data_IF_035143000176
#
_entry.id   IF_035143000176
#
_cell.length_a   1.000
_cell.length_b   1.000
_cell.length_c   1.000
_cell.angle_alpha   90.00
_cell.angle_beta   90.00
_cell.angle_gamma   90.00
#
_symmetry.space_group_name_H-M   'P 1'
#
loop_
_entity.id
_entity.type
_entity.pdbx_description
1 polymer ?
#
# COMPACT_ATOMS: atom_id res chain seq x y z
N UNK A 1 3.22 21.72 22.89
CA UNK A 1 2.18 21.10 22.08
C UNK A 1 2.65 19.41 22.56
N UNK A 2 3.17 19.00 22.54
CA UNK A 2 3.62 17.57 23.02
C UNK A 2 3.11 16.91 24.33
N UNK A 3 3.25 18.15 25.18
CA UNK A 3 2.06 17.68 26.41
C UNK A 3 0.76 18.06 26.51
N UNK A 4 0.26 19.17 25.62
CA UNK A 4 -1.11 19.37 25.10
C UNK A 4 -1.78 18.38 24.22
N UNK A 5 -1.00 17.43 23.14
CA UNK A 5 -1.25 16.62 22.49
C UNK A 5 -2.28 15.26 23.56
N UNK A 6 -0.91 14.92 24.19
CA UNK A 6 -0.98 13.74 24.88
C UNK A 6 -1.82 13.67 26.51
N UNK A 7 -2.24 14.89 26.76
CA UNK A 7 -3.33 15.66 27.71
C UNK A 7 -5.01 14.96 27.23
N UNK A 8 -5.03 15.86 25.78
CA UNK A 8 -5.79 15.50 24.96
C UNK A 8 -6.95 14.31 24.78
N UNK A 9 -5.34 13.03 24.58
CA UNK A 9 -5.71 11.80 23.89
C UNK A 9 -5.69 11.06 25.37
N UNK A 10 -5.09 11.28 26.48
CA UNK A 10 -5.45 11.23 27.81
C UNK A 10 -6.61 11.28 28.40
N UNK A 11 -6.97 12.17 28.12
CA UNK A 11 -8.88 12.94 28.58
C UNK A 11 -9.97 11.91 27.56
N UNK A 12 -9.29 11.75 26.25
CA UNK A 12 -10.50 11.31 25.26
C UNK A 12 -10.59 9.61 25.92
N UNK A 13 -8.90 8.78 25.78
CA UNK A 13 -8.50 7.51 26.55
C UNK A 13 -9.40 7.36 27.79
N UNK A 14 -9.61 8.32 29.04
CA UNK A 14 -10.08 8.42 29.81
C UNK A 14 -12.08 8.10 29.79
N UNK A 15 -12.50 8.91 29.27
CA UNK A 15 -13.50 8.63 28.72
C UNK A 15 -13.99 7.50 28.43
N UNK A 16 -13.23 7.21 27.30
CA UNK A 16 -13.81 5.58 26.04
C UNK A 16 -13.23 4.42 27.47
N UNK A 17 -12.65 4.54 28.38
CA UNK A 17 -12.13 3.88 28.76
C UNK A 17 -12.71 2.88 29.58
N UNK A 18 -14.54 3.53 29.81
CA UNK A 18 -15.14 2.29 30.55
C UNK A 18 -15.76 1.63 29.50
N UNK A 19 -16.29 2.14 28.69
CA UNK A 19 -17.07 0.98 27.31
C UNK A 19 -15.76 0.15 26.98
N UNK A 20 -14.74 0.72 26.50
CA UNK A 20 -13.50 -0.31 26.62
C UNK A 20 -13.54 -1.62 27.69
N UNK A 21 -13.70 -0.87 28.83
CA UNK A 21 -13.42 -2.58 29.84
C UNK A 21 -14.68 -3.17 29.72
N UNK A 22 -15.88 -2.42 29.61
CA UNK A 22 -17.56 -3.48 29.58
C UNK A 22 -17.39 -4.30 28.60
N UNK A 23 -17.00 -3.51 27.49
CA UNK A 23 -16.22 -4.70 25.88
C UNK A 23 -15.80 -5.82 26.32
N UNK A 24 -14.19 -5.64 26.94
CA UNK A 24 -13.85 -6.20 27.13
C UNK A 24 -14.03 -7.57 28.18
N UNK A 25 -14.98 -7.09 29.37
CA UNK A 25 -15.66 -8.15 30.21
C UNK A 25 -16.40 -9.02 29.08
N UNK A 26 -17.52 -8.38 28.84
CA UNK A 26 -18.14 -9.11 27.70
C UNK A 26 -18.01 -10.07 26.20
N UNK A 27 -16.79 -10.01 26.18
CA UNK A 27 -16.11 -10.26 24.16
C UNK A 27 -14.56 -10.92 25.02
N UNK A 28 -14.59 -11.38 25.31
CA UNK A 28 -13.68 -12.40 24.77
C UNK A 28 -12.22 -12.17 23.52
N UNK A 29 -13.26 -12.10 22.51
CA UNK A 29 -12.22 -12.13 21.39
C UNK A 29 -11.41 -10.28 21.42
N UNK A 30 -12.54 -9.78 21.73
CA UNK A 30 -12.34 -7.71 21.71
C UNK A 30 -11.06 -7.86 22.74
N UNK A 31 -11.18 -8.43 24.18
CA UNK A 31 -10.40 -8.51 24.75
C UNK A 31 -8.71 -9.30 24.68
N UNK A 32 -8.68 -10.44 23.91
CA UNK A 32 -7.57 -10.71 23.48
C UNK A 32 -7.07 -10.15 22.09
N UNK A 33 -7.75 -9.48 21.38
CA UNK A 33 -7.13 -8.62 20.31
C UNK A 33 -6.76 -7.35 20.98
N UNK A 34 -7.46 -6.89 21.89
CA UNK A 34 -7.11 -5.78 22.42
C UNK A 34 -5.70 -5.61 23.07
N UNK A 35 -5.10 -6.71 24.21
CA UNK A 35 -4.21 -7.11 24.72
C UNK A 35 -2.94 -7.21 23.31
N UNK A 36 -3.39 -7.99 22.84
CA UNK A 36 -2.13 -8.55 21.97
C UNK A 36 -2.14 -7.09 20.89
N UNK A 37 -2.60 -6.06 20.83
CA UNK A 37 -2.34 -4.80 20.40
C UNK A 37 -1.41 -3.77 21.33
N UNK A 38 -1.92 -3.71 22.83
CA UNK A 38 -1.26 -2.60 23.76
C UNK A 38 0.22 -3.56 23.89
N UNK A 39 0.06 -5.08 24.32
CA UNK A 39 1.44 -5.98 24.91
C UNK A 39 2.00 -6.73 23.75
N UNK A 40 1.75 -7.10 22.64
CA UNK A 40 2.22 -7.65 21.37
C UNK A 40 3.41 -7.25 21.00
N UNK A 41 4.37 -6.65 21.06
CA UNK A 41 5.58 -6.25 20.84
C UNK A 41 6.45 -7.29 21.55
N UNK A 42 5.86 -7.20 23.23
CA UNK A 42 6.58 -7.84 24.16
C UNK A 42 7.08 -9.18 23.75
N UNK A 43 6.36 -9.77 22.55
CA UNK A 43 6.77 -11.52 22.04
C UNK A 43 8.02 -11.09 21.22
N UNK A 44 8.26 -9.78 20.88
CA UNK A 44 9.72 -9.67 20.11
C UNK A 44 11.15 -10.01 21.28
N UNK A 45 12.04 -10.36 21.07
CA UNK A 45 13.23 -10.16 22.10
C UNK A 45 13.40 -8.20 21.87
N UNK A 46 14.18 -8.30 22.86
CA UNK A 46 14.60 -6.79 22.65
C UNK A 46 15.47 -6.65 21.07
N UNK A 47 15.46 -6.10 20.64
CA UNK A 47 16.26 -5.82 19.58
C UNK A 47 16.96 -4.29 19.14
N UNK A 48 18.13 -4.05 19.83
CA UNK A 48 19.11 -2.35 20.28
C UNK A 48 19.24 -2.79 18.73
N UNK A 49 19.00 -1.26 18.60
CA UNK A 49 19.74 -0.72 17.62
C UNK A 49 18.79 -1.22 16.56
N UNK A 50 17.91 -1.48 16.06
CA UNK A 50 16.77 -2.29 15.01
C UNK A 50 16.21 -0.74 13.90
N UNK A 51 15.66 -0.93 12.82
CA UNK A 51 15.44 -0.55 12.02
C UNK A 51 13.97 -0.43 12.29
N UNK A 52 13.21 0.07 12.66
CA UNK A 52 11.05 0.33 12.75
C UNK A 52 10.77 0.72 11.50
N UNK A 53 10.43 -0.46 10.74
CA UNK A 53 9.70 0.05 10.06
C UNK A 53 8.03 -0.10 10.69
N UNK A 54 7.07 1.30 10.06
CA UNK A 54 5.85 1.36 10.72
C UNK A 54 5.00 1.44 9.30
N UNK A 55 4.02 0.27 8.71
CA UNK A 55 2.89 0.43 7.95
C UNK A 55 1.91 0.02 8.23
N UNK A 56 0.25 0.77 8.02
CA UNK A 56 -0.54 1.26 8.99
C UNK A 56 -1.28 0.08 8.44
N UNK A 57 -1.77 -0.31 6.68
CA UNK A 57 -2.59 -1.28 6.59
C UNK A 57 -1.58 -1.90 5.50
N UNK A 58 -2.57 -3.09 4.79
CA UNK A 58 -1.77 -4.22 3.75
C UNK A 58 -1.18 -3.58 2.61
N UNK A 59 -1.68 -2.59 1.65
CA UNK A 59 -0.93 -1.69 0.69
C UNK A 59 0.47 -1.60 1.50
N UNK A 60 0.49 -0.68 2.57
CA UNK A 60 2.04 -0.14 3.04
C UNK A 60 2.67 -1.13 3.28
N UNK A 61 2.02 -2.36 4.27
CA UNK A 61 2.89 -3.29 4.26
C UNK A 61 3.72 -4.15 3.19
N UNK A 62 3.27 -4.00 2.24
CA UNK A 62 3.76 -4.53 0.95
C UNK A 62 4.89 -3.48 0.35
N UNK A 63 4.87 -2.40 0.67
CA UNK A 63 5.53 -1.26 -0.02
C UNK A 63 6.98 -1.34 1.45
N UNK A 64 6.21 -1.88 2.38
CA UNK A 64 7.20 -1.73 3.75
C UNK A 64 8.34 -3.69 3.76
N UNK A 65 7.86 -4.25 2.88
CA UNK A 65 8.42 -5.62 2.59
C UNK A 65 9.11 -5.27 1.17
N UNK A 66 8.94 -4.55 0.36
CA UNK A 66 9.99 -4.17 -0.79
C UNK A 66 11.21 -3.37 -0.03
N UNK A 67 10.88 -2.43 1.16
CA UNK A 67 12.26 -1.69 1.53
C UNK A 67 12.29 -2.50 2.31
N UNK A 68 11.89 -3.39 2.78
CA UNK A 68 12.57 -4.43 4.21
C UNK A 68 14.04 -5.41 3.13
N UNK A 69 13.24 -5.62 2.17
CA UNK A 69 14.31 -6.77 1.04
C UNK A 69 15.12 -6.05 0.76
N UNK A 70 14.99 -4.64 0.16
CA UNK A 70 16.08 -3.56 -0.17
C UNK A 70 17.03 -3.85 0.63
N UNK A 71 17.12 -3.34 1.68
CA UNK A 71 17.61 -3.07 3.19
C UNK A 71 18.59 -4.26 3.15
N UNK A 72 17.91 -5.61 2.99
CA UNK A 72 18.71 -6.71 3.70
C UNK A 72 20.08 -7.49 2.07
N UNK A 73 18.94 -6.81 1.17
CA UNK A 73 20.38 -7.41 -0.02
C UNK A 73 21.27 -6.52 0.08
N UNK A 74 21.15 -4.74 0.22
CA UNK A 74 22.36 -4.10 0.39
C UNK A 74 23.06 -4.36 1.73
N UNK A 75 22.96 -5.39 2.53
CA UNK A 75 23.89 -6.21 3.60
C UNK A 75 23.48 -5.50 4.61
N UNK A 76 22.74 -5.37 4.85
CA UNK A 76 21.77 -4.66 6.60
C UNK A 76 21.73 -5.57 7.23
N UNK A 77 22.57 -5.46 8.12
CA UNK A 77 22.97 -6.35 9.09
C UNK A 77 21.97 -6.19 10.65
N UNK A 78 21.62 -4.58 10.96
CA UNK A 78 20.64 -4.98 11.79
C UNK A 78 19.17 -5.57 11.74
N UNK A 79 18.61 -5.77 12.76
CA UNK A 79 17.20 -6.23 13.02
C UNK A 79 16.32 -5.46 12.53
N UNK A 80 15.32 -5.98 11.80
CA UNK A 80 14.39 -5.21 11.17
C UNK A 80 13.14 -5.34 11.73
N UNK A 81 11.92 -4.47 12.40
CA UNK A 81 10.89 -4.81 13.53
C UNK A 81 9.98 -4.06 11.84
N UNK A 82 8.78 -4.43 11.34
CA UNK A 82 7.55 -4.00 11.12
C UNK A 82 6.54 -4.32 12.39
N UNK A 83 5.98 -2.44 12.12
CA UNK A 83 4.68 -2.63 13.05
C UNK A 83 3.35 -2.55 11.85
N UNK A 84 2.33 -2.45 12.32
CA UNK A 84 0.90 -2.08 11.45
C UNK A 84 -0.15 -1.70 12.12
N UNK A 85 -0.98 -1.15 12.04
CA UNK A 85 -2.19 -0.16 12.46
C UNK A 85 -3.45 -1.50 12.48
N UNK A 86 -3.65 -2.11 10.94
CA UNK A 86 -4.63 -2.88 10.83
C UNK A 86 -4.36 -4.27 11.08
N UNK A 87 -5.74 -5.54 11.69
CA UNK A 87 -5.53 -6.71 11.65
C UNK A 87 -4.52 -7.21 10.47
N UNK A 88 -5.52 -6.99 9.08
CA UNK A 88 -5.43 -6.89 8.38
C UNK A 88 -4.04 -7.43 7.30
N UNK A 89 -3.54 -6.19 8.01
CA UNK A 89 -1.63 -5.73 7.71
C UNK A 89 -0.84 -6.75 8.56
N UNK A 90 -1.62 -6.52 9.72
CA UNK A 90 -0.52 -7.82 10.82
C UNK A 90 -0.43 -9.19 10.14
N UNK A 91 -1.60 -9.94 9.71
CA UNK A 91 -1.78 -10.94 8.33
C UNK A 91 -1.07 -11.28 7.28
N UNK A 92 -1.05 -9.69 6.67
CA UNK A 92 -0.51 -9.85 5.46
C UNK A 92 0.85 -9.96 5.64
N UNK A 93 1.30 -9.01 6.54
CA UNK A 93 3.18 -8.99 6.65
C UNK A 93 3.48 -10.21 7.32
N UNK A 94 2.77 -11.36 8.43
CA UNK A 94 2.84 -12.98 8.14
C UNK A 94 2.97 -13.94 7.03
N UNK A 95 2.08 -13.57 6.08
CA UNK A 95 1.84 -14.17 5.08
C UNK A 95 3.01 -13.84 4.09
N UNK A 96 3.42 -12.67 3.68
CA UNK A 96 4.82 -12.65 3.26
C UNK A 96 6.46 -12.82 4.34
N UNK A 97 6.36 -13.51 4.82
CA UNK A 97 7.23 -14.21 5.86
C UNK A 97 8.25 -12.67 6.46
N UNK A 98 7.19 -11.54 7.00
CA UNK A 98 7.88 -11.13 8.26
C UNK A 98 8.50 -11.08 9.27
N UNK A 99 9.94 -11.39 9.48
CA UNK A 99 10.03 -12.51 10.60
C UNK A 99 9.76 -11.84 12.15
N UNK A 100 10.17 -10.43 12.30
CA UNK A 100 9.52 -9.49 13.40
C UNK A 100 8.51 -8.55 13.01
N UNK A 101 7.14 -8.97 13.72
CA UNK A 101 6.19 -8.39 12.87
C UNK A 101 5.05 -7.92 14.05
N UNK A 102 4.82 -6.53 14.65
CA UNK A 102 3.45 -6.39 15.98
C UNK A 102 2.38 -5.63 15.43
N UNK A 103 1.67 -5.40 16.04
CA UNK A 103 0.56 -4.34 15.91
C UNK A 103 0.93 -3.54 17.05
N UNK A 104 1.14 -2.17 16.73
CA UNK A 104 1.25 -0.63 16.74
C UNK A 104 -0.07 -0.53 17.96
N UNK A 105 0.43 0.03 19.38
CA UNK A 105 -0.69 0.44 20.14
C UNK A 105 -1.01 1.58 19.77
N UNK A 106 -2.34 2.19 20.69
CA UNK A 106 -2.24 3.98 20.48
C UNK A 106 -1.32 4.61 20.67
N UNK A 107 -1.59 5.61 20.04
CA UNK A 107 -0.27 6.85 20.15
C UNK A 107 -0.48 7.90 21.06
N UNK A 108 0.04 6.85 22.27
CA UNK A 108 -0.01 7.76 23.55
C UNK A 108 0.79 7.45 24.32
N UNK A 109 1.68 8.43 24.98
CA UNK A 109 2.60 7.74 26.00
C UNK A 109 2.85 6.75 26.71
N UNK A 110 1.99 6.76 27.53
CA UNK A 110 2.17 5.29 28.26
C UNK A 110 2.16 3.90 27.35
N UNK A 111 2.05 3.78 26.25
CA UNK A 111 2.06 2.77 25.57
C UNK A 111 3.79 2.75 24.62
N UNK A 112 3.98 4.26 24.32
CA UNK A 112 4.62 4.36 23.10
C UNK A 112 6.10 4.38 23.91
N UNK A 113 6.17 4.51 24.88
CA UNK A 113 7.61 4.69 26.02
C UNK A 113 7.82 3.25 26.00
N UNK A 114 7.25 2.72 26.97
CA UNK A 114 7.33 1.47 27.32
C UNK A 114 8.32 0.05 25.80
N UNK A 115 7.34 0.88 24.37
CA UNK A 115 7.63 0.30 23.30
C UNK A 115 8.75 0.84 23.09
N UNK A 116 9.28 2.32 22.76
CA UNK A 116 10.59 2.22 22.32
C UNK A 116 11.82 2.30 23.34
N UNK A 117 11.82 1.93 24.64
CA UNK A 117 12.41 1.40 25.41
C UNK A 117 12.70 -0.20 25.40
N UNK A 118 11.39 -1.25 25.01
CA UNK A 118 11.70 -2.66 24.59
C UNK A 118 12.10 -2.55 23.15
N UNK A 119 12.21 -2.08 22.26
CA UNK A 119 12.75 -1.90 20.97
C UNK A 119 14.17 -1.27 20.78
N UNK A 120 14.39 -0.12 21.57
CA UNK A 120 15.59 0.63 21.42
C UNK A 120 15.92 0.70 19.64
N UNK A 121 14.89 1.22 18.89
CA UNK A 121 15.40 1.75 17.53
C UNK A 121 16.27 2.81 17.19
N UNK A 122 16.98 2.08 16.08
CA UNK A 122 17.91 3.55 15.85
C UNK A 122 17.61 4.38 15.06
N UNK A 123 16.36 3.85 14.23
CA UNK A 123 15.54 4.79 13.26
C UNK A 123 13.83 4.04 13.12
N UNK A 124 13.40 4.94 12.77
CA UNK A 124 11.81 4.88 12.69
C UNK A 124 11.21 5.36 11.29
N UNK A 125 11.20 3.96 10.39
CA UNK A 125 10.61 4.42 9.15
C UNK A 125 9.03 4.62 8.61
N UNK A 126 8.38 5.36 8.50
CA UNK A 126 7.05 5.57 8.35
C UNK A 126 6.53 5.66 6.64
N UNK A 127 5.68 4.65 6.63
CA UNK A 127 5.21 4.33 5.19
C UNK A 127 4.34 5.35 4.55
N UNK A 128 4.49 5.75 3.34
CA UNK A 128 2.98 7.09 2.63
C UNK A 128 3.04 8.12 3.93
N UNK A 129 1.89 7.87 4.53
CA UNK A 129 1.44 9.50 4.67
C UNK A 129 1.08 8.87 6.28
N UNK A 130 1.51 7.80 7.05
CA UNK A 130 1.25 7.60 8.67
C UNK A 130 2.23 8.84 9.49
N UNK A 131 1.74 9.84 9.56
CA UNK A 131 2.17 10.89 11.08
C UNK A 131 1.67 10.49 11.96
N UNK A 132 2.28 10.13 12.80
CA UNK A 132 1.66 9.97 14.14
C UNK A 132 2.26 10.79 15.26
N UNK A 133 1.80 11.49 15.61
CA UNK A 133 2.69 13.02 16.83
C UNK A 133 3.25 12.23 17.53
N UNK A 134 2.05 11.44 18.58
CA UNK A 134 3.04 11.45 20.22
C UNK A 134 4.15 10.21 19.93
N UNK A 135 4.33 9.29 18.93
CA UNK A 135 5.73 8.54 18.31
C UNK A 135 6.44 9.31 17.74
N UNK A 136 6.43 10.23 16.57
CA UNK A 136 7.47 11.24 16.68
C UNK A 136 8.05 11.91 17.33
N UNK A 137 6.97 12.07 18.43
CA UNK A 137 8.00 13.21 19.21
C UNK A 137 8.44 12.51 20.59
N UNK A 138 8.20 11.59 20.60
CA UNK A 138 8.90 10.65 21.24
C UNK A 138 10.05 10.38 20.91
N UNK A 139 10.09 9.75 19.58
CA UNK A 139 11.83 9.53 19.05
C UNK A 139 11.91 10.43 18.87
N UNK A 140 12.03 11.89 18.38
CA UNK A 140 12.77 12.85 18.69
C UNK A 140 13.29 12.87 19.92
N UNK A 141 12.36 13.12 20.87
CA UNK A 141 13.00 13.57 22.24
C UNK A 141 14.30 12.52 23.14
N UNK A 142 14.42 11.31 22.04
CA UNK A 142 15.20 10.00 22.48
C UNK A 142 16.48 9.98 21.42
N UNK A 143 16.36 11.40 20.64
CA UNK A 143 17.30 11.32 19.27
C UNK A 143 17.13 9.99 18.05
N UNK A 144 16.10 10.04 18.07
CA UNK A 144 16.08 8.24 17.23
C UNK A 144 15.42 9.17 15.87
N UNK A 145 16.52 9.26 15.10
CA UNK A 145 15.57 9.66 13.62
C UNK A 145 13.99 9.12 12.98
N UNK A 146 13.64 9.90 12.29
CA UNK A 146 12.20 9.48 11.50
C UNK A 146 12.42 10.01 10.25
N UNK A 147 12.00 8.64 9.42
CA UNK A 147 11.81 8.93 7.64
C UNK A 147 10.65 8.68 7.66
N UNK A 148 10.15 9.39 6.85
CA UNK A 148 8.86 8.85 6.10
C UNK A 148 9.54 8.80 4.65
N UNK A 149 8.70 8.12 4.30
CA UNK A 149 9.32 6.78 3.23
C UNK A 149 8.17 6.78 2.30
N UNK A 150 8.26 6.86 0.80
CA UNK A 150 6.94 6.64 -0.04
C UNK A 150 6.37 7.73 0.06
N UNK A 151 6.27 8.87 1.00
CA UNK A 151 5.61 10.10 1.44
C UNK A 151 4.50 10.27 0.28
N UNK A 152 3.20 10.15 0.43
CA UNK A 152 1.88 10.85 -0.40
C UNK A 152 1.20 12.08 0.65
N UNK A 153 1.01 12.85 -0.21
CA UNK A 153 -0.21 13.74 0.29
C UNK A 153 -1.17 14.22 -0.50
N UNK A 154 -2.42 13.70 -0.28
CA UNK A 154 -3.16 14.42 -1.39
C UNK A 154 -3.95 15.81 -0.85
N UNK A 155 -4.62 16.65 -2.07
CA UNK A 155 -4.66 17.53 -1.93
C UNK A 155 -5.66 18.05 -1.13
N UNK A 156 -6.61 16.94 -0.37
CA UNK A 156 -7.45 17.06 0.76
C UNK A 156 -6.72 17.24 1.93
N UNK A 157 -5.61 16.39 1.79
CA UNK A 157 -4.70 16.36 3.39
C UNK A 157 -4.17 17.69 3.59
N UNK A 158 -3.56 18.28 2.29
CA UNK A 158 -2.67 19.41 2.48
C UNK A 158 -4.18 20.44 2.75
N UNK A 159 -5.16 20.05 2.48
CA UNK A 159 -6.27 21.21 2.81
C UNK A 159 -6.89 21.07 4.26
N UNK A 160 -6.58 19.94 4.63
CA UNK A 160 -6.60 19.85 5.99
C UNK A 160 -5.64 20.28 7.26
N UNK A 161 -4.72 19.94 6.64
CA UNK A 161 -3.04 20.00 7.42
C UNK A 161 -2.84 21.98 7.56
N UNK A 162 -3.76 23.01 6.51
CA UNK A 162 -3.82 24.16 6.27
C UNK A 162 -4.61 24.88 7.57
N UNK A 163 -5.51 24.42 7.59
CA UNK A 163 -6.67 24.86 8.66
C UNK A 163 -6.18 24.57 10.62
N UNK A 164 -4.88 23.48 10.35
CA UNK A 164 -4.29 22.74 11.62
C UNK A 164 -2.81 23.32 11.57
N UNK A 165 -2.48 24.64 10.36
CA UNK A 165 -1.00 24.22 10.19
C UNK A 165 -0.04 24.38 11.39
N UNK A 166 -0.41 24.83 12.08
CA UNK A 166 0.43 24.80 13.53
C UNK A 166 0.81 23.64 13.98
N UNK A 167 0.06 22.43 14.05
CA UNK A 167 -0.12 21.17 14.85
C UNK A 167 0.90 20.12 13.44
N UNK A 168 0.71 20.51 12.47
CA UNK A 168 1.25 19.62 11.05
C UNK A 168 2.79 20.38 11.27
N UNK A 169 2.81 21.64 11.30
CA UNK A 169 4.37 21.87 11.55
C UNK A 169 4.92 21.74 12.48
N UNK A 170 4.46 21.59 13.27
CA UNK A 170 5.27 20.87 14.68
C UNK A 170 5.42 19.44 14.47
N UNK A 171 4.54 18.87 14.09
CA UNK A 171 4.97 17.42 13.76
C UNK A 171 5.97 17.09 12.83
N UNK A 172 6.02 17.93 11.91
CA UNK A 172 6.64 17.70 11.32
C UNK A 172 8.55 18.57 11.12
N UNK A 173 8.54 19.55 12.16
CA UNK A 173 10.05 19.98 12.77
C UNK A 173 10.33 18.54 13.04
N UNK A 174 9.68 17.47 13.87
CA UNK A 174 10.43 16.38 14.59
C UNK A 174 10.43 15.42 13.46
N UNK A 175 10.41 15.19 12.25
CA UNK A 175 10.84 13.96 11.21
C UNK A 175 11.91 14.36 10.66
N UNK A 176 12.80 13.66 10.30
CA UNK A 176 14.24 14.42 10.00
C UNK A 176 14.45 14.12 8.40
N UNK A 177 13.29 13.70 7.78
CA UNK A 177 13.74 13.23 6.41
C UNK A 177 12.45 12.82 5.87
N UNK A 178 12.01 13.55 4.47
CA UNK A 178 10.97 13.01 3.77
C UNK A 178 11.23 12.55 2.17
N UNK A 179 10.95 11.52 2.19
CA UNK A 179 11.68 10.87 1.00
C UNK A 179 10.46 10.79 -0.11
N UNK A 180 9.49 11.77 -0.61
CA UNK A 180 8.34 12.04 -1.75
C UNK A 180 8.22 10.87 -2.91
N UNK A 181 6.96 10.62 -3.86
CA UNK A 181 7.44 9.73 -4.29
C UNK A 181 6.87 10.66 -5.77
N UNK A 182 6.63 12.00 -5.71
CA UNK A 182 6.22 12.81 -6.68
C UNK A 182 6.54 14.11 -6.25
N UNK A 183 7.29 14.77 -7.57
CA UNK A 183 7.50 16.29 -7.36
C UNK A 183 6.35 17.01 -6.97
N UNK A 184 5.01 16.24 -6.76
CA UNK A 184 3.81 17.07 -6.51
C UNK A 184 3.51 17.17 -5.24
N UNK A 185 3.80 15.62 -4.47
CA UNK A 185 3.80 15.34 -3.28
C UNK A 185 5.05 16.39 -2.51
N UNK A 186 6.25 16.69 -2.76
CA UNK A 186 6.86 17.16 -2.12
C UNK A 186 6.71 18.53 -2.49
N UNK A 187 6.09 19.57 -3.31
CA UNK A 187 5.55 20.96 -3.20
C UNK A 187 4.87 21.21 -2.43
N UNK A 188 4.04 20.20 -2.27
CA UNK A 188 2.62 20.26 -1.56
C UNK A 188 2.97 20.47 -0.02
N UNK A 189 3.87 19.41 0.54
CA UNK A 189 4.71 19.53 1.68
C UNK A 189 5.74 20.40 1.98
N UNK A 190 6.89 20.97 1.21
CA UNK A 190 6.98 22.44 0.93
C UNK A 190 6.12 23.32 1.23
N UNK A 191 4.91 23.27 0.38
CA UNK A 191 3.56 24.70 0.43
C UNK A 191 3.07 24.20 2.05
N UNK A 192 3.24 23.65 2.77
CA UNK A 192 3.02 23.38 4.29
C UNK A 192 4.10 24.06 5.48
N UNK A 193 5.01 24.24 4.51
CA UNK A 193 6.22 24.98 5.57
C UNK A 193 6.99 23.50 5.95
N UNK A 194 7.74 22.40 5.73
CA UNK A 194 8.01 21.50 5.55
C UNK A 194 9.78 22.09 5.35
N UNK A 195 11.20 21.80 5.83
CA UNK A 195 12.42 22.81 5.68
C UNK A 195 12.55 21.63 4.20
N UNK A 196 12.91 22.92 3.25
CA UNK A 196 13.49 21.95 1.89
C UNK A 196 14.75 21.08 2.13
N UNK A 197 15.69 21.06 3.08
CA UNK A 197 16.47 20.65 3.16
C UNK A 197 16.33 19.15 3.19
N UNK A 198 15.35 19.22 4.21
CA UNK A 198 14.51 17.66 4.38
C UNK A 198 13.61 16.76 3.41
N UNK A 199 13.37 17.79 2.33
CA UNK A 199 12.71 17.22 1.45
C UNK A 199 13.31 16.46 0.09
N UNK A 200 13.09 15.20 0.12
CA UNK A 200 13.83 15.01 -1.68
C UNK A 200 12.99 13.93 -2.24
N UNK A 201 12.53 14.10 -3.38
CA UNK A 201 11.90 13.37 -4.47
C UNK A 201 12.80 12.01 -4.98
N UNK A 202 12.35 10.61 -4.60
CA UNK A 202 13.09 9.51 -4.51
C UNK A 202 12.14 8.41 -5.41
N UNK A 203 10.77 9.15 -6.22
CA UNK A 203 10.35 8.04 -6.65
C UNK A 203 9.10 7.30 -5.79
N UNK A 204 8.92 6.35 -6.62
CA UNK A 204 7.64 5.31 -5.69
C UNK A 204 7.94 3.81 -5.48
N UNK A 205 7.99 3.87 -4.36
CA UNK A 205 8.51 2.48 -3.94
C UNK A 205 7.46 1.16 -4.75
N UNK A 206 6.26 1.50 -5.10
CA UNK A 206 5.57 0.19 -6.05
C UNK A 206 6.20 -0.26 -7.24
N UNK A 207 7.00 0.72 -7.79
CA UNK A 207 8.13 0.42 -8.87
C UNK A 207 8.68 -0.64 -8.57
N UNK A 208 9.66 -0.58 -7.60
CA UNK A 208 10.28 -1.39 -7.45
C UNK A 208 10.53 -2.94 -7.25
N UNK A 209 8.83 -3.01 -6.36
CA UNK A 209 8.02 -4.04 -6.47
C UNK A 209 8.06 -4.90 -7.81
N UNK A 210 8.00 -4.47 -8.86
CA UNK A 210 7.67 -5.10 -10.41
C UNK A 210 9.50 -5.19 -10.74
N UNK A 211 10.61 -4.72 -10.42
CA UNK A 211 12.16 -4.93 -10.44
C UNK A 211 12.59 -5.75 -9.70
N UNK A 212 12.42 -6.02 -8.60
CA UNK A 212 12.30 -7.50 -7.59
C UNK A 212 11.74 -8.68 -7.35
N UNK A 213 10.88 -8.96 -8.31
CA UNK A 213 9.81 -10.36 -8.54
C UNK A 213 10.58 -10.41 -9.54
N UNK A 214 10.36 -12.01 -10.68
CA UNK A 214 10.21 -12.43 -11.51
C UNK A 214 9.43 -11.94 -12.34
N UNK A 215 9.57 -10.58 -12.92
CA UNK A 215 9.08 -9.72 -13.72
C UNK A 215 9.43 -8.48 -14.06
N UNK A 216 10.89 -8.74 -14.19
CA UNK A 216 11.69 -7.58 -15.38
C UNK A 216 11.39 -8.61 -16.74
N UNK A 217 10.22 -8.42 -17.30
CA UNK A 217 9.96 -9.03 -18.88
C UNK A 217 10.40 -7.80 -19.37
N UNK A 218 11.55 -8.31 -20.52
CA UNK A 218 12.21 -7.43 -21.37
C UNK A 218 10.91 -6.72 -21.80
N UNK A 219 10.80 -5.19 -22.08
CA UNK A 219 9.91 -4.29 -22.59
C UNK A 219 10.87 -4.79 -24.51
N UNK A 220 9.67 -5.71 -25.24
CA UNK A 220 10.11 -6.04 -26.10
C UNK A 220 10.55 -7.55 -27.12
N UNK A 221 9.83 -8.22 -26.34
CA UNK A 221 9.89 -9.46 -27.35
C UNK A 221 9.22 -9.41 -27.84
N UNK A 222 9.33 -9.06 -29.16
CA UNK A 222 9.10 -8.67 -30.70
C UNK A 222 8.22 -10.31 -31.09
N UNK A 223 8.30 -11.11 -30.55
CA UNK A 223 7.52 -12.27 -30.32
C UNK A 223 6.16 -12.21 -30.29
N UNK A 224 5.97 -11.59 -29.52
CA UNK A 224 4.52 -11.88 -28.65
C UNK A 224 3.89 -10.58 -29.31
N UNK A 225 2.74 -11.36 -29.61
CA UNK A 225 1.05 -10.62 -30.22
C UNK A 225 -0.09 -10.76 -29.08
N UNK A 226 -0.08 -10.30 -27.67
CA UNK A 226 -0.53 -9.86 -26.42
C UNK A 226 -0.86 -8.65 -26.29
N UNK A 227 -2.25 -8.47 -26.39
CA UNK A 227 -2.84 -7.03 -26.03
C UNK A 227 -3.38 -7.31 -24.86
N UNK A 228 -3.08 -6.78 -23.80
CA UNK A 228 -3.88 -7.06 -22.68
C UNK A 228 -4.96 -6.32 -22.14
N UNK A 229 -6.16 -5.93 -21.91
CA UNK A 229 -6.90 -4.81 -21.18
C UNK A 229 -7.26 -5.59 -19.68
N UNK A 230 -6.48 -4.64 -19.06
CA UNK A 230 -6.20 -5.37 -17.45
C UNK A 230 -6.92 -4.57 -16.16
N UNK A 231 -7.61 -5.36 -15.37
CA UNK A 231 -8.62 -4.15 -14.41
C UNK A 231 -9.69 -3.57 -14.91
N UNK A 232 -10.16 -4.25 -15.85
CA UNK A 232 -11.63 -3.30 -16.80
C UNK A 232 -12.61 -3.02 -15.74
N UNK A 233 -13.20 -1.56 -15.57
CA UNK A 233 -14.29 -1.02 -15.21
C UNK A 233 -15.50 -0.68 -15.94
N UNK A 234 -16.83 -0.61 -15.24
CA UNK A 234 -17.76 -0.10 -15.71
C UNK A 234 -17.89 1.08 -16.72
N UNK A 235 -17.98 1.10 -17.92
CA UNK A 235 -17.59 2.40 -18.75
C UNK A 235 -16.12 1.92 -19.91
N UNK A 236 -15.18 1.29 -19.60
CA UNK A 236 -14.02 1.14 -20.05
C UNK A 236 -14.17 -0.25 -21.06
N UNK A 237 -15.59 -1.41 -20.75
CA UNK A 237 -15.38 -2.03 -21.83
C UNK A 237 -16.36 -2.27 -23.02
N UNK A 238 -17.21 -0.79 -23.06
CA UNK A 238 -17.72 -0.58 -24.50
C UNK A 238 -16.26 -0.06 -25.30
N UNK A 239 -15.42 0.26 -25.02
CA UNK A 239 -13.97 0.79 -25.96
C UNK A 239 -13.39 0.06 -25.75
N UNK A 240 -13.24 -1.17 -24.92
CA UNK A 240 -12.50 -2.10 -25.04
C UNK A 240 -12.98 -3.17 -26.32
N UNK A 241 -14.34 -3.41 -26.35
CA UNK A 241 -14.59 -4.30 -27.39
C UNK A 241 -14.41 -3.43 -28.71
N UNK A 242 -14.80 -2.26 -29.06
CA UNK A 242 -14.83 -1.51 -29.90
C UNK A 242 -13.61 -1.73 -30.79
N UNK A 243 -12.61 -1.15 -29.78
CA UNK A 243 -10.99 -1.40 -30.15
C UNK A 243 -10.96 -3.14 -30.10
N UNK A 244 -11.07 -4.07 -29.79
CA UNK A 244 -10.85 -5.23 -30.13
C UNK A 244 -11.42 -5.48 -31.58
N UNK A 245 -12.70 -5.35 -31.64
CA UNK A 245 -13.13 -5.83 -33.40
C UNK A 245 -12.27 -5.28 -34.37
N UNK A 246 -12.38 -4.00 -34.04
CA UNK A 246 -10.89 -3.00 -34.89
C UNK A 246 -10.18 -3.86 -35.15
N UNK A 247 -9.01 -4.46 -34.40
CA UNK A 247 -7.79 -4.62 -34.43
C UNK A 247 -8.02 -5.95 -34.37
N UNK A 248 -8.86 -6.40 -34.54
CA UNK A 248 -8.89 -8.26 -34.94
C UNK A 248 -9.23 -8.17 -36.47
N UNK A 249 -9.64 -7.74 -36.88
CA UNK A 249 -9.56 -7.42 -38.42
C UNK A 249 -8.25 -6.95 -39.15
N UNK A 250 -7.96 -6.12 -38.46
CA UNK A 250 -6.74 -5.28 -39.48
C UNK A 250 -5.31 -5.82 -38.35
N UNK A 251 -5.39 -6.71 -38.14
CA UNK A 251 -3.80 -7.40 -36.55
C UNK A 251 -4.25 -8.84 -36.78
N UNK A 252 -4.56 -10.33 -37.68
CA UNK A 252 -4.50 -11.36 -37.85
C UNK A 252 -4.05 -12.11 -36.78
N UNK A 253 -2.54 -11.21 -36.24
CA UNK A 253 -1.67 -12.08 -35.06
C UNK A 253 -2.23 -11.48 -34.08
N UNK A 254 -2.58 -10.52 -33.89
CA UNK A 254 -2.74 -10.09 -32.42
C UNK A 254 -3.71 -11.33 -31.63
N UNK A 255 -3.36 -11.31 -30.48
CA UNK A 255 -4.31 -12.37 -29.20
C UNK A 255 -4.83 -11.12 -28.28
N UNK A 256 -5.70 -11.41 -27.62
CA UNK A 256 -6.54 -10.26 -26.40
C UNK A 256 -6.83 -10.49 -25.54
N UNK A 257 -6.41 -10.03 -23.88
CA UNK A 257 -6.77 -10.85 -22.88
C UNK A 257 -7.84 -9.23 -22.14
N UNK A 258 -9.19 -10.03 -21.60
CA UNK A 258 -9.91 -8.95 -21.24
C UNK A 258 -9.68 -9.63 -19.63
N UNK A 259 -9.19 -8.52 -18.67
CA UNK A 259 -9.88 -9.02 -17.51
C UNK A 259 -10.53 -7.58 -16.69
N UNK A 260 -11.75 -8.47 -16.06
CA UNK A 260 -12.61 -7.44 -15.11
C UNK A 260 -11.85 -7.34 -14.00
N UNK A 261 -11.98 -6.06 -13.25
CA UNK A 261 -11.13 -5.93 -11.84
C UNK A 261 -12.19 -6.01 -11.19
N UNK A 262 -13.17 -7.01 -10.87
CA UNK A 262 -14.45 -7.37 -9.99
C UNK A 262 -15.03 -8.74 -10.69
N UNK A 263 -14.82 -10.24 -10.25
CA UNK A 263 -15.22 -11.33 -10.88
C UNK A 263 -16.81 -11.48 -11.04
N UNK A 264 -17.54 -10.54 -10.26
CA UNK A 264 -18.65 -11.13 -9.83
C UNK A 264 -19.20 -10.32 -11.49
N UNK A 265 -18.75 -9.58 -12.03
CA UNK A 265 -18.84 -8.92 -13.75
C UNK A 265 -18.43 -9.78 -14.44
N UNK A 266 -18.31 -10.83 -14.28
CA UNK A 266 -17.74 -11.55 -15.71
C UNK A 266 -18.82 -11.80 -16.42
N UNK A 267 -20.33 -12.36 -16.10
CA UNK A 267 -21.50 -12.24 -16.71
C UNK A 267 -21.78 -10.87 -17.62
N UNK A 268 -21.63 -9.75 -17.07
CA UNK A 268 -21.71 -8.85 -17.84
C UNK A 268 -20.89 -8.48 -18.88
N UNK A 269 -19.87 -8.99 -18.82
CA UNK A 269 -18.51 -8.67 -19.66
C UNK A 269 -18.88 -9.59 -20.65
N UNK A 270 -19.38 -11.52 -20.42
CA UNK A 270 -19.71 -11.85 -21.22
C UNK A 270 -20.71 -11.94 -22.31
N UNK A 271 -22.12 -11.40 -21.75
CA UNK A 271 -22.80 -10.60 -22.72
C UNK A 271 -22.68 -9.34 -23.62
N UNK A 272 -21.83 -9.05 -22.83
CA UNK A 272 -21.06 -7.74 -23.99
C UNK A 272 -20.27 -7.98 -25.04
N UNK A 273 -19.71 -9.24 -24.82
CA UNK A 273 -18.55 -9.99 -26.09
C UNK A 273 -19.25 -10.03 -26.98
N UNK A 274 -20.31 -10.79 -26.14
CA UNK A 274 -21.45 -11.80 -27.24
C UNK A 274 -22.29 -10.73 -28.10
N UNK A 275 -22.63 -9.66 -27.93
CA UNK A 275 -22.88 -8.66 -28.28
C UNK A 275 -22.33 -7.12 -29.24
N UNK A 276 -20.75 -8.01 -29.10
CA UNK A 276 -19.96 -7.64 -29.93
C UNK A 276 -19.73 -8.32 -31.47
N UNK A 277 -19.91 -9.82 -31.20
CA UNK A 277 -19.73 -10.40 -31.94
C UNK A 277 -18.51 -11.58 -32.01
N UNK A 278 -17.96 -11.40 -30.52
CA UNK A 278 -16.21 -11.54 -30.62
C UNK A 278 -16.72 -12.70 -29.94
N UNK A 279 -16.04 -13.81 -30.30
CA UNK A 279 -15.82 -15.30 -29.89
C UNK A 279 -14.38 -14.96 -28.78
N UNK A 280 -14.76 -15.96 -27.63
CA UNK A 280 -13.78 -15.85 -27.10
C UNK A 280 -13.99 -16.93 -26.09
N UNK A 281 -12.64 -17.03 -25.16
CA UNK A 281 -12.70 -18.52 -24.02
C UNK A 281 -12.14 -18.10 -22.79
N UNK A 282 -12.77 -18.65 -22.19
CA UNK A 282 -12.63 -18.59 -20.48
C UNK A 282 -10.81 -18.90 -20.19
N UNK A 283 -10.11 -18.13 -19.07
CA UNK A 283 -9.07 -18.75 -18.60
C UNK A 283 -8.77 -20.20 -18.26
N UNK A 284 -10.03 -20.59 -17.22
CA UNK A 284 -9.82 -21.43 -16.35
C UNK A 284 -10.32 -22.71 -17.71
N UNK A 285 -11.11 -22.69 -18.61
CA UNK A 285 -10.97 -23.56 -20.07
C UNK A 285 -9.75 -24.26 -20.50
N UNK A 286 -8.92 -23.01 -20.73
CA UNK A 286 -7.91 -23.28 -21.80
C UNK A 286 -6.77 -24.22 -21.31
N UNK A 287 -7.27 -25.11 -20.40
CA UNK A 287 -6.13 -26.01 -20.27
C UNK A 287 -6.27 -27.00 -21.22
N UNK A 288 -7.20 -27.05 -21.89
CA UNK A 288 -7.70 -28.11 -22.34
C UNK A 288 -8.34 -27.40 -24.15
N UNK A 289 -6.98 -27.38 -24.82
CA UNK A 289 -6.92 -27.54 -26.79
C UNK A 289 -7.58 -26.08 -27.41
N UNK A 290 -8.28 -25.15 -26.29
CA UNK A 290 -8.64 -23.79 -27.43
C UNK A 290 -7.21 -22.99 -27.82
N UNK A 291 -7.61 -22.60 -28.76
CA UNK A 291 -6.76 -21.47 -29.64
C UNK A 291 -7.37 -19.99 -29.57
N UNK A 292 -8.24 -19.75 -28.93
CA UNK A 292 -9.10 -18.36 -29.23
C UNK A 292 -7.97 -17.65 -29.15
N UNK A 293 -8.24 -16.16 -29.87
CA UNK A 293 -7.05 -15.29 -30.02
C UNK A 293 -7.45 -14.20 -28.60
N UNK A 294 -9.34 -14.40 -28.24
CA UNK A 294 -9.47 -13.48 -26.96
C UNK A 294 -9.95 -14.46 -26.03
N UNK A 295 -9.15 -14.08 -24.70
CA UNK A 295 -9.39 -14.77 -23.70
C UNK A 295 -9.96 -13.83 -22.70
N UNK A 296 -10.91 -14.19 -21.42
CA UNK A 296 -11.17 -13.60 -20.97
C UNK A 296 -10.78 -13.95 -19.76
N UNK A 297 -10.48 -13.44 -18.46
CA UNK A 297 -9.71 -14.07 -17.55
C UNK A 297 -10.52 -13.76 -16.09
N UNK A 298 -10.87 -15.12 -15.83
CA UNK A 298 -11.69 -15.10 -14.71
C UNK A 298 -11.76 -15.99 -13.54
N UNK A 299 -10.30 -15.42 -13.25
CA UNK A 299 -9.53 -16.01 -12.47
C UNK A 299 -8.33 -14.90 -11.45
N UNK A 300 -8.74 -14.82 -10.21
CA UNK A 300 -7.74 -14.08 -9.50
C UNK A 300 -5.98 -14.39 -9.65
N UNK A 301 -5.27 -13.11 -9.31
CA UNK A 301 -3.81 -13.48 -9.56
C UNK A 301 -3.19 -14.10 -11.13
N UNK A 302 -3.86 -14.40 -12.48
CA UNK A 302 -3.10 -14.58 -13.03
C UNK A 302 -2.97 -13.40 -14.40
N UNK A 303 -3.65 -12.04 -14.13
CA UNK A 303 -3.36 -11.10 -14.81
C UNK A 303 -1.93 -10.71 -15.14
N UNK A 304 -0.66 -11.06 -14.10
CA UNK A 304 0.46 -10.95 -13.80
C UNK A 304 1.47 -11.80 -15.28
N UNK A 305 0.59 -12.68 -15.29
CA UNK A 305 1.65 -13.96 -16.52
C UNK A 305 1.16 -13.32 -17.66
N UNK A 306 -0.15 -12.95 -17.96
CA UNK A 306 -0.24 -11.88 -19.42
C UNK A 306 0.40 -10.88 -19.70
N UNK A 307 0.15 -9.85 -18.19
CA UNK A 307 1.11 -8.86 -18.63
C UNK A 307 2.37 -8.79 -19.10
N UNK A 308 3.37 -9.97 -18.38
CA UNK A 308 4.70 -10.32 -18.59
C UNK A 308 4.54 -10.59 -20.08
N UNK A 309 3.87 -10.63 -21.37
CA UNK A 309 3.72 -11.37 -22.47
C UNK A 309 3.02 -10.38 -23.53
N UNK A 310 2.80 -9.35 -22.58
CA UNK A 310 1.85 -8.65 -23.57
C UNK A 310 3.24 -7.50 -24.56
N UNK A 311 2.51 -7.68 -25.56
CA UNK A 311 3.27 -6.46 -26.46
C UNK A 311 2.60 -4.72 -25.93
N UNK A 312 1.43 -5.00 -26.02
CA UNK A 312 0.36 -3.50 -25.34
C UNK A 312 -0.42 -4.11 -23.55
N UNK A 313 -0.57 -3.26 -23.03
CA UNK A 313 -1.51 -3.39 -21.84
C UNK A 313 -2.18 -2.03 -21.87
N UNK A 314 -3.46 -1.99 -21.54
CA UNK A 314 -4.44 -1.47 -20.97
C UNK A 314 -4.66 -1.36 -19.51
N UNK A 315 -4.39 -0.40 -18.35
CA UNK A 315 -5.32 -0.59 -17.46
C UNK A 315 -6.39 0.30 -16.99
N UNK A 316 -7.57 -0.40 -16.44
CA UNK A 316 -8.94 -0.14 -16.87
C UNK A 316 -8.90 1.41 -15.65
N UNK A 317 -10.64 1.28 -15.61
CA UNK A 317 -10.52 2.85 -14.74
C UNK A 317 -10.26 4.39 -15.02
N UNK A 318 -9.75 4.29 -16.52
CA UNK A 318 -9.42 6.26 -16.57
C UNK A 318 -10.82 6.35 -17.64
N UNK A 319 -11.47 5.81 -17.76
CA UNK A 319 -12.65 6.60 -19.33
C UNK A 319 -13.85 6.93 -18.48
N UNK A 320 -13.84 6.37 -16.97
CA UNK A 320 -15.20 6.55 -15.86
C UNK A 320 -14.59 7.95 -15.35
N UNK A 321 -14.49 8.94 -15.05
CA UNK A 321 -14.97 9.72 -13.51
C UNK A 321 -14.56 9.44 -12.53
N UNK A 322 -15.81 8.63 -12.07
CA UNK A 322 -16.19 8.27 -10.73
C UNK A 322 -15.24 6.88 -10.05
N UNK A 323 -14.90 6.27 -11.22
CA UNK A 323 -13.29 5.09 -10.17
C UNK A 323 -12.15 5.94 -10.51
N UNK A 324 -11.80 7.16 -11.25
CA UNK A 324 -10.45 7.69 -11.46
C UNK A 324 -9.12 6.58 -11.99
N UNK A 325 -8.20 7.03 -12.09
CA UNK A 325 -7.45 6.27 -12.34
C UNK A 325 -6.45 4.95 -11.34
N UNK A 326 -6.19 3.52 -11.70
CA UNK A 326 -5.54 2.29 -11.41
C UNK A 326 -4.36 2.70 -10.53
N UNK A 327 -3.87 2.41 -9.63
CA UNK A 327 -2.15 2.32 -9.65
C UNK A 327 -1.82 1.02 -10.43
N UNK A 328 -1.37 1.28 -11.53
CA UNK A 328 -0.13 0.80 -12.44
C UNK A 328 0.84 0.06 -11.61
#
# INVERSE_FOLDING_TARGET
MSFIYHTIIGFFILVVSPAIALRAIFSSNFRSNFLKRIFGYKILKTMNGCIWVHAASVGEVRLGKVLISALKEKGEARPIVLSTFTSAGFDQAKKEGVEHVFRMPPDFVLWINPLLKHLCPSILVLIEAEMWPGLICECNRRKIPVLLANGRITQKSVDRYRVFSFIFKWIAKNVSFFSMRTKTDADRVLGLGVDPEKVRVNGNIKFDVLASGEGIFPLGNQESSWVVFGSTRPGDEGVVMETIVKLYQEYPRLKFVVAPRHLERLREVKELMVTYGLEFQLHSERLGSGNSRLVLLDRLGELNKYYAKACLAFVGGGFNPRFGGQNI
#
